data_IF_044789455748
#
_entry.id   IF_044789455748
#
_cell.length_a   1.000
_cell.length_b   1.000
_cell.length_c   1.000
_cell.angle_alpha   90.00
_cell.angle_beta   90.00
_cell.angle_gamma   90.00
#
_symmetry.space_group_name_H-M   'P 1'
#
loop_
_entity.id
_entity.type
_entity.pdbx_description
1 polymer ?
#
# COMPACT_ATOMS: atom_id res chain seq x y z
N UNK A 1 27.68 -17.82 -0.46
CA UNK A 1 27.10 -17.78 -0.13
C UNK A 1 25.46 -17.92 0.32
N UNK A 2 24.90 -18.19 -0.11
CA UNK A 2 22.82 -18.45 -0.34
C UNK A 2 22.76 -17.86 0.76
N UNK A 3 22.45 -16.62 0.86
CA UNK A 3 21.59 -16.01 1.96
C UNK A 3 19.78 -16.35 1.72
N UNK A 4 19.11 -17.14 2.44
CA UNK A 4 17.73 -17.61 2.56
C UNK A 4 17.30 -16.24 3.10
N UNK A 5 16.82 -15.33 2.01
CA UNK A 5 15.80 -14.41 2.75
C UNK A 5 14.89 -14.57 2.72
N UNK A 6 14.28 -14.33 3.89
CA UNK A 6 12.86 -14.77 4.39
C UNK A 6 11.92 -13.71 3.35
N UNK A 7 10.61 -13.88 2.58
CA UNK A 7 9.98 -13.62 2.68
C UNK A 7 9.13 -12.49 3.14
N UNK A 8 8.98 -10.95 2.81
CA UNK A 8 8.42 -10.12 4.20
C UNK A 8 6.85 -10.71 4.22
N UNK A 9 6.75 -10.89 5.81
CA UNK A 9 5.72 -11.04 5.91
C UNK A 9 4.44 -9.83 6.38
N UNK A 10 3.24 -9.79 6.79
CA UNK A 10 2.54 -9.25 7.85
C UNK A 10 2.94 -8.55 8.86
N UNK A 11 3.80 -9.15 9.45
CA UNK A 11 4.21 -8.89 11.06
C UNK A 11 5.44 -8.10 10.46
N UNK A 12 5.81 -7.90 9.61
CA UNK A 12 7.12 -7.32 9.15
C UNK A 12 6.82 -5.99 9.13
N UNK A 13 5.62 -5.61 8.00
CA UNK A 13 5.03 -4.52 7.40
C UNK A 13 3.73 -3.65 8.54
N UNK A 14 3.26 -4.24 9.54
CA UNK A 14 2.45 -4.19 10.29
C UNK A 14 2.63 -4.53 11.40
N UNK A 15 2.84 -3.10 11.88
CA UNK A 15 3.43 -3.06 13.47
C UNK A 15 2.21 -2.51 15.08
N UNK A 16 1.08 -2.05 14.33
CA UNK A 16 0.37 -1.59 15.07
C UNK A 16 -1.06 -1.45 14.09
N UNK A 17 -2.71 -1.93 14.33
CA UNK A 17 -3.81 -1.70 13.50
C UNK A 17 -5.27 -1.10 14.83
N UNK A 18 -5.87 -1.28 14.47
CA UNK A 18 -6.94 -0.94 15.39
C UNK A 18 -7.84 -1.90 15.82
N UNK A 19 -8.19 -2.23 16.83
CA UNK A 19 -8.80 -3.43 17.25
C UNK A 19 -10.39 -3.21 16.04
N UNK A 20 -10.95 -4.59 16.42
CA UNK A 20 -12.18 -5.00 15.18
C UNK A 20 -11.64 -4.78 13.99
N UNK A 21 -11.05 -5.09 13.08
CA UNK A 21 -10.59 -5.03 11.55
C UNK A 21 -10.94 -3.54 11.09
N UNK A 22 -10.87 -1.93 11.96
CA UNK A 22 -11.31 -1.07 11.79
C UNK A 22 -10.35 -0.48 10.66
N UNK A 23 -9.32 -0.85 10.89
CA UNK A 23 -7.96 0.16 10.32
C UNK A 23 -8.42 -0.48 8.70
N UNK A 24 -8.50 -1.99 8.45
CA UNK A 24 -8.74 -2.29 7.15
C UNK A 24 -10.09 -2.24 6.28
N UNK A 25 -9.68 -2.08 5.10
CA UNK A 25 -10.79 -1.97 4.16
C UNK A 25 -10.52 -3.16 2.95
N UNK A 26 -11.58 -3.20 2.70
CA UNK A 26 -11.29 -4.52 1.53
C UNK A 26 -11.82 -3.69 0.52
N UNK A 27 -11.05 -3.56 -0.75
CA UNK A 27 -11.02 -2.82 -1.86
C UNK A 27 -11.07 -3.61 -3.41
N UNK A 28 -11.37 -3.37 -4.32
CA UNK A 28 -11.04 -3.67 -5.98
C UNK A 28 -10.01 -3.30 -6.33
N UNK A 29 -9.09 -4.26 -6.68
CA UNK A 29 -7.54 -3.74 -7.11
C UNK A 29 -7.87 -3.65 -8.62
N UNK A 30 -7.88 -2.46 -9.66
CA UNK A 30 -8.02 -2.26 -10.82
C UNK A 30 -7.19 -3.57 -11.48
N UNK A 31 -7.90 -4.25 -12.56
CA UNK A 31 -7.00 -5.39 -13.67
C UNK A 31 -5.32 -4.53 -14.31
N UNK A 32 -4.52 -5.77 -14.54
CA UNK A 32 -3.11 -4.82 -15.20
C UNK A 32 -2.48 -4.94 -13.29
N UNK A 33 -2.50 -4.83 -12.38
CA UNK A 33 -1.82 -5.25 -11.77
C UNK A 33 -1.18 -5.93 -10.79
N UNK A 34 0.12 -6.00 -10.63
CA UNK A 34 0.51 -7.53 -9.49
C UNK A 34 1.08 -6.52 -8.55
N UNK A 35 0.32 -6.95 -7.20
CA UNK A 35 0.61 -6.28 -6.02
C UNK A 35 1.26 -6.20 -5.03
N UNK A 36 2.75 -6.65 -4.85
CA UNK A 36 3.08 -7.25 -3.51
C UNK A 36 2.79 -6.56 -2.49
N UNK A 37 2.43 -7.54 -1.27
CA UNK A 37 2.59 -6.79 0.26
C UNK A 37 3.04 -5.60 0.59
N UNK A 38 2.51 -4.51 1.31
CA UNK A 38 3.27 -3.54 1.48
C UNK A 38 3.40 -2.66 0.53
N UNK A 39 2.81 -2.86 -0.93
CA UNK A 39 2.31 -1.51 -1.66
C UNK A 39 1.70 -0.30 -1.02
N UNK A 40 2.51 0.75 -1.42
CA UNK A 40 1.32 1.73 -1.35
C UNK A 40 0.58 2.14 -2.45
N UNK A 41 -0.76 2.13 -2.40
CA UNK A 41 -1.88 2.36 -3.07
C UNK A 41 -2.51 3.32 -3.44
N UNK A 42 -2.73 4.47 -4.67
CA UNK A 42 -4.12 5.33 -4.52
C UNK A 42 -5.17 4.36 -5.24
N UNK A 43 -6.16 5.47 -4.99
CA UNK A 43 -7.26 5.89 -5.60
C UNK A 43 -7.68 6.25 -6.85
N UNK A 44 -8.27 5.43 -7.96
CA UNK A 44 -8.62 5.74 -9.29
C UNK A 44 -9.88 6.50 -9.22
N UNK A 45 -10.28 8.00 -9.19
CA UNK A 45 -11.51 8.91 -8.97
C UNK A 45 -12.79 8.49 -9.92
N UNK A 46 -12.28 8.33 -10.70
CA UNK A 46 -12.89 7.45 -12.05
C UNK A 46 -13.67 6.41 -11.53
N UNK A 47 -13.01 5.80 -11.06
CA UNK A 47 -13.77 4.24 -10.90
C UNK A 47 -13.74 3.90 -9.49
N UNK A 48 -13.06 4.31 -8.70
CA UNK A 48 -13.01 4.31 -6.89
C UNK A 48 -12.23 2.58 -7.35
N UNK A 49 -11.73 2.22 -7.51
CA UNK A 49 -10.43 1.14 -7.86
C UNK A 49 -9.40 1.78 -7.12
N UNK A 50 -8.52 0.73 -6.82
CA UNK A 50 -7.38 0.75 -6.48
C UNK A 50 -5.76 0.08 -7.43
N UNK A 51 -4.96 0.87 -7.20
CA UNK A 51 -3.80 1.07 -8.34
C UNK A 51 -2.66 1.18 -7.74
N UNK A 52 -1.21 1.04 -7.85
CA UNK A 52 -0.19 1.33 -8.05
C UNK A 52 -0.49 2.83 -6.90
N UNK A 53 0.35 3.58 -6.13
CA UNK A 53 0.59 4.85 -5.98
C UNK A 53 1.33 5.10 -7.23
N UNK A 54 0.71 6.37 -8.04
CA UNK A 54 1.53 6.66 -9.34
C UNK A 54 1.48 8.39 -9.15
N UNK A 55 2.51 9.11 -8.27
CA UNK A 55 2.60 10.39 -8.70
C UNK A 55 2.67 11.06 -9.80
N UNK A 56 3.04 10.70 -10.66
CA UNK A 56 3.24 11.02 -12.32
C UNK A 56 1.51 11.11 -12.84
N UNK A 57 0.26 10.42 -12.25
CA UNK A 57 -0.69 10.10 -12.57
C UNK A 57 -1.53 11.48 -12.71
N UNK A 58 -2.70 11.59 -13.13
CA UNK A 58 -3.61 12.75 -12.61
C UNK A 58 -5.11 11.99 -12.60
N UNK A 59 -5.19 10.61 -12.50
CA UNK A 59 -6.28 10.01 -12.56
C UNK A 59 -6.53 9.95 -10.81
N UNK A 60 -5.95 10.12 -9.80
CA UNK A 60 -6.72 10.15 -8.22
C UNK A 60 -5.31 9.15 -7.40
N UNK A 61 -4.46 8.34 -8.87
CA UNK A 61 -3.56 7.54 -8.49
C UNK A 61 -2.44 8.11 -7.81
N UNK A 62 -2.13 9.24 -8.09
CA UNK A 62 -1.21 10.41 -7.27
C UNK A 62 -1.32 10.49 -5.94
N UNK A 63 -2.02 10.16 -5.20
CA UNK A 63 -2.80 10.19 -4.03
C UNK A 63 -2.64 8.52 -2.99
N UNK A 64 -1.55 8.61 -2.21
CA UNK A 64 -1.26 7.71 -1.10
C UNK A 64 -2.47 7.34 -0.42
N UNK A 65 -3.39 6.60 -0.56
CA UNK A 65 -4.94 5.84 -0.05
C UNK A 65 -4.84 5.08 0.36
N UNK A 66 -3.83 4.07 1.47
CA UNK A 66 -3.40 3.03 1.82
C UNK A 66 -2.10 2.12 1.91
N UNK A 67 -2.12 1.48 2.26
CA UNK A 67 -0.85 0.13 1.79
C UNK A 67 -1.71 -1.08 1.87
N UNK A 68 -1.47 -1.91 0.72
CA UNK A 68 -1.85 -3.46 0.46
C UNK A 68 -1.29 -4.47 2.01
N UNK A 69 -1.87 -4.84 2.71
CA UNK A 69 -1.95 -5.94 3.73
C UNK A 69 -1.39 -7.54 3.48
N UNK A 70 -1.94 -7.60 2.49
CA UNK A 70 -1.95 -9.36 1.52
C UNK A 70 -1.43 -8.58 -0.20
N UNK A 71 -0.30 -9.48 -0.85
CA UNK A 71 -0.22 -9.48 -2.09
C UNK A 71 -1.77 -9.59 -3.10
N UNK A 72 -1.49 -9.11 -3.97
CA UNK A 72 -2.99 -8.67 -4.92
C UNK A 72 -2.37 -9.11 -6.47
N UNK A 73 -2.54 -10.19 -6.80
CA UNK A 73 -2.67 -10.20 -8.32
C UNK A 73 -4.03 -10.32 -9.14
N UNK A 74 -4.16 -8.71 -9.47
CA UNK A 74 -5.18 -8.44 -10.53
C UNK A 74 -4.44 -8.47 -11.89
N UNK A 75 -3.30 -9.14 -12.30
CA UNK A 75 -2.83 -9.08 -13.66
C UNK A 75 -3.94 -9.18 -14.92
N UNK A 76 -5.05 -9.78 -15.05
CA UNK A 76 -5.95 -10.93 -15.95
C UNK A 76 -7.20 -9.65 -15.50
N UNK A 77 -7.56 -9.41 -14.22
CA UNK A 77 -9.39 -9.11 -14.19
C UNK A 77 -9.26 -8.19 -12.92
N UNK A 78 -10.23 -7.46 -12.38
CA UNK A 78 -10.39 -6.86 -11.42
C UNK A 78 -10.31 -7.43 -10.20
N UNK A 79 -9.92 -7.33 -9.16
CA UNK A 79 -9.82 -7.98 -7.58
C UNK A 79 -10.18 -7.48 -6.65
N UNK A 80 -11.75 -8.04 -6.63
CA UNK A 80 -12.38 -7.63 -5.30
C UNK A 80 -11.90 -8.04 -3.60
N UNK A 81 -10.75 -8.99 -3.63
CA UNK A 81 -10.77 -9.57 -2.42
C UNK A 81 -9.17 -8.85 -1.86
N UNK A 82 -9.06 -7.77 -2.83
CA UNK A 82 -7.56 -6.60 -1.76
C UNK A 82 -8.00 -6.43 -0.45
N UNK A 83 -7.37 -6.29 0.06
CA UNK A 83 -6.77 -5.93 1.38
C UNK A 83 -6.00 -4.56 2.04
N UNK A 84 -6.16 -3.57 2.21
CA UNK A 84 -6.00 -2.03 2.44
C UNK A 84 -5.79 -2.24 4.13
N UNK A 85 -5.03 -1.62 4.83
CA UNK A 85 -5.04 -0.71 5.46
C UNK A 85 -4.78 1.07 5.35
N UNK A 86 -6.53 1.74 5.63
CA UNK A 86 -6.73 2.42 5.60
C UNK A 86 -6.55 4.02 6.19
N UNK A 87 -6.44 3.31 7.19
CA UNK A 87 -6.61 4.19 8.70
C UNK A 87 -6.22 3.69 9.83
N UNK A 88 -5.44 4.37 11.32
CA UNK A 88 -5.46 4.45 12.09
C UNK A 88 -4.41 2.94 12.70
N UNK A 89 -3.13 3.24 11.62
CA UNK A 89 -2.36 2.00 11.86
C UNK A 89 -0.75 2.44 12.04
N UNK A 90 0.09 1.58 11.94
CA UNK A 90 1.69 1.87 12.39
C UNK A 90 2.27 0.42 11.02
N UNK A 91 3.06 0.77 9.86
CA UNK A 91 3.13 0.35 9.46
C UNK A 91 5.36 0.54 9.11
N UNK A 92 5.72 -0.76 8.88
CA UNK A 92 7.33 -0.33 8.79
C UNK A 92 7.78 0.37 7.84
N UNK A 93 8.58 1.14 7.45
CA UNK A 93 9.18 1.74 6.22
C UNK A 93 9.68 0.30 5.45
N UNK A 94 10.42 0.24 5.83
CA UNK A 94 11.52 -1.54 5.11
C UNK A 94 10.31 -2.33 4.28
N UNK A 95 9.21 -2.22 4.88
CA UNK A 95 8.13 -3.33 4.20
C UNK A 95 7.39 -2.43 3.00
N UNK A 96 7.70 -1.25 3.01
CA UNK A 96 7.14 -0.59 2.06
C UNK A 96 7.46 -0.87 0.44
N UNK A 97 6.59 -1.39 0.19
CA UNK A 97 6.90 -1.20 -1.60
C UNK A 97 6.41 -0.27 -2.32
N UNK A 98 7.28 0.54 -2.94
CA UNK A 98 7.48 2.15 -4.08
C UNK A 98 7.29 1.69 -5.40
N UNK A 99 6.70 2.57 -6.03
CA UNK A 99 6.94 2.20 -7.51
C UNK A 99 8.34 2.23 -8.00
N UNK A 100 8.53 1.57 -8.89
CA UNK A 100 10.29 1.85 -9.17
C UNK A 100 11.07 3.13 -9.82
N UNK A 101 9.54 4.28 -9.99
CA UNK A 101 10.42 5.67 -10.78
C UNK A 101 10.32 6.29 -9.73
N UNK A 102 9.74 6.29 -8.11
CA UNK A 102 9.55 7.25 -7.42
C UNK A 102 10.43 7.99 -6.82
N UNK A 103 10.66 8.90 -6.30
CA UNK A 103 11.43 10.28 -6.02
C UNK A 103 11.41 9.82 -4.49
N UNK A 104 12.66 10.27 -3.94
CA UNK A 104 12.17 10.90 -2.44
C UNK A 104 11.74 11.81 -1.70
N UNK A 105 10.88 12.42 -2.87
CA UNK A 105 10.56 13.99 -2.49
C UNK A 105 8.79 13.03 -2.51
N UNK A 106 8.64 12.34 -3.30
CA UNK A 106 7.16 12.03 -3.85
C UNK A 106 7.51 10.61 -2.28
N UNK A 107 8.45 10.52 -2.46
CA UNK A 107 7.73 9.22 -1.27
C UNK A 107 7.35 9.99 0.35
N UNK A 108 7.86 10.91 0.44
CA UNK A 108 8.14 11.48 1.55
C UNK A 108 6.15 12.41 1.25
N UNK A 109 6.12 12.90 0.42
CA UNK A 109 4.93 13.60 0.10
C UNK A 109 3.47 11.81 0.62
N UNK A 110 4.25 10.53 0.15
CA UNK A 110 2.99 9.59 0.14
C UNK A 110 3.20 9.27 1.76
N UNK A 111 3.78 9.45 2.38
CA UNK A 111 4.16 9.22 3.93
C UNK A 111 3.32 10.72 4.48
N UNK A 112 3.30 11.14 3.90
CA UNK A 112 2.57 12.47 4.70
C UNK A 112 1.17 12.64 4.37
N UNK A 113 0.51 12.12 3.29
CA UNK A 113 -0.86 11.48 2.90
C UNK A 113 -1.42 10.37 3.69
N UNK A 114 -0.40 9.31 4.02
CA UNK A 114 -0.59 8.50 4.61
C UNK A 114 -0.94 8.34 6.23
N UNK A 115 0.09 9.33 6.57
CA UNK A 115 -0.45 10.22 8.25
C UNK A 115 -1.26 11.15 8.14
N UNK A 116 -1.76 11.79 7.22
CA UNK A 116 -2.82 12.50 7.49
C UNK A 116 -4.17 11.43 7.24
N UNK A 117 -4.10 10.29 6.77
CA UNK A 117 -4.93 9.12 7.14
C UNK A 117 -4.92 8.66 8.47
N UNK A 118 -4.17 9.10 8.87
CA UNK A 118 -3.59 7.77 10.51
C UNK A 118 -3.22 6.74 9.85
N UNK A 119 -2.40 6.10 9.26
CA UNK A 119 -1.18 5.32 8.89
C UNK A 119 0.17 6.31 8.95
N UNK A 120 0.22 5.69 9.92
CA UNK A 120 2.13 5.94 10.47
C UNK A 120 2.78 5.13 9.78
N UNK A 121 3.75 5.87 9.31
CA UNK A 121 5.05 4.82 8.52
C UNK A 121 6.05 5.23 9.27
N UNK A 122 6.43 3.65 10.04
CA UNK A 122 8.03 4.08 10.91
C UNK A 122 9.06 3.59 10.56
N UNK A 123 10.25 3.90 11.23
CA UNK A 123 11.58 3.14 11.05
C UNK A 123 11.17 1.81 11.45
N UNK A 124 10.96 0.86 10.93
CA UNK A 124 10.67 -1.03 11.26
C UNK A 124 12.40 -1.39 11.97
N UNK A 125 13.04 -1.77 12.97
CA UNK A 125 14.28 -2.43 13.64
C UNK A 125 14.06 -3.80 12.84
#
# INVERSE_FOLDING_TARGET
MSVLAEPLNLGDLLKYEAPNLYSRDRVTVASGQNLPLGTVVGIVTATGKYKQLDPSAEDGTQVAAGVLLQACDAALIDRDDGLVVARHAIVANHALAWPDAITTAEQLTAIAQLKALGVLVRQGA
#
